data_IF_405610438917
#
_entry.id   IF_405610438917
#
_cell.length_a   1.000
_cell.length_b   1.000
_cell.length_c   1.000
_cell.angle_alpha   90.00
_cell.angle_beta   90.00
_cell.angle_gamma   90.00
#
_symmetry.space_group_name_H-M   'P 1'
#
loop_
_entity.id
_entity.type
_entity.pdbx_description
1 polymer ?
#
# COMPACT_ATOMS: atom_id res chain seq x y z
N UNK A 1 6.03 -14.16 -54.30
CA UNK A 1 7.06 -13.53 -53.16
C UNK A 1 6.08 -12.22 -52.51
N UNK A 2 5.19 -13.02 -51.62
CA UNK A 2 4.29 -12.38 -50.85
C UNK A 2 4.31 -12.05 -49.70
N UNK A 3 4.40 -10.22 -49.22
CA UNK A 3 5.03 -10.56 -47.50
C UNK A 3 3.81 -10.06 -46.84
N UNK A 4 3.31 -10.87 -46.07
CA UNK A 4 2.57 -10.77 -45.35
C UNK A 4 2.87 -9.63 -44.15
N UNK A 5 2.54 -8.52 -43.75
CA UNK A 5 2.09 -7.43 -42.64
C UNK A 5 2.01 -8.81 -41.32
N UNK A 6 2.11 -8.27 -40.20
CA UNK A 6 2.02 -8.91 -39.08
C UNK A 6 0.63 -8.35 -38.41
N UNK A 7 -0.33 -8.65 -38.07
CA UNK A 7 -1.35 -8.30 -37.25
C UNK A 7 -1.59 -7.10 -36.22
N UNK A 8 -1.72 -6.17 -36.70
CA UNK A 8 -2.19 -5.31 -35.25
C UNK A 8 -2.58 -5.59 -34.45
N UNK A 9 -2.37 -5.60 -32.92
CA UNK A 9 -3.06 -5.85 -31.40
C UNK A 9 -4.20 -4.76 -31.63
N UNK A 10 -5.33 -5.31 -31.68
CA UNK A 10 -6.76 -4.50 -30.82
C UNK A 10 -6.83 -3.84 -30.13
N UNK A 11 -6.59 -3.01 -29.73
CA UNK A 11 -6.38 -2.17 -28.61
C UNK A 11 -8.06 -2.63 -27.78
N UNK A 12 -8.14 -3.78 -27.04
CA UNK A 12 -8.95 -3.87 -26.24
C UNK A 12 -9.17 -2.17 -25.37
N UNK A 13 -10.58 -1.40 -25.58
CA UNK A 13 -10.67 0.02 -25.21
C UNK A 13 -12.04 -0.63 -24.46
N UNK A 14 -11.87 0.00 -23.12
CA UNK A 14 -13.04 0.29 -21.76
C UNK A 14 -14.17 1.18 -22.35
N UNK A 15 -15.25 1.33 -22.62
CA UNK A 15 -16.54 0.75 -23.29
C UNK A 15 -16.82 2.35 -22.74
N UNK A 16 -16.59 2.41 -21.31
CA UNK A 16 -17.10 3.71 -20.63
C UNK A 16 -16.16 3.63 -19.84
N UNK A 17 -15.89 5.22 -19.57
CA UNK A 17 -14.78 5.90 -18.60
C UNK A 17 -14.92 5.71 -17.39
N UNK A 18 -13.95 5.50 -16.77
CA UNK A 18 -14.09 5.20 -14.94
C UNK A 18 -14.79 6.92 -14.50
N UNK A 19 -15.45 6.95 -13.94
CA UNK A 19 -16.24 7.83 -12.84
C UNK A 19 -15.76 8.18 -11.58
N UNK A 20 -14.64 8.26 -11.66
CA UNK A 20 -13.47 8.56 -10.13
C UNK A 20 -12.59 8.40 -10.80
N UNK A 21 -11.72 9.15 -9.86
CA UNK A 21 -10.32 8.94 -9.63
C UNK A 21 -9.54 7.79 -9.26
N UNK A 22 -10.56 7.34 -8.05
CA UNK A 22 -10.17 5.86 -7.34
C UNK A 22 -10.53 4.96 -8.46
N UNK A 23 -11.56 5.14 -9.02
CA UNK A 23 -11.87 3.71 -9.97
C UNK A 23 -11.06 3.83 -11.20
N UNK A 24 -10.26 4.98 -11.37
CA UNK A 24 -8.96 5.31 -12.48
C UNK A 24 -7.71 4.19 -12.08
N UNK A 25 -8.08 4.63 -10.75
CA UNK A 25 -6.54 3.98 -10.38
C UNK A 25 -6.57 2.28 -10.13
N UNK A 26 -7.79 1.99 -9.87
CA UNK A 26 -8.27 0.45 -9.59
C UNK A 26 -7.98 -0.20 -10.97
N UNK A 27 -8.68 0.67 -12.05
CA UNK A 27 -8.31 0.04 -13.68
C UNK A 27 -7.14 -0.15 -14.05
N UNK A 28 -6.16 1.14 -13.63
CA UNK A 28 -4.59 0.91 -13.94
C UNK A 28 -3.87 -0.05 -13.15
N UNK A 29 -4.18 -0.46 -12.13
CA UNK A 29 -3.91 -1.31 -11.58
C UNK A 29 -4.08 -3.05 -12.31
N UNK A 30 -5.47 -3.13 -12.40
CA UNK A 30 -5.84 -4.60 -12.19
C UNK A 30 -5.45 -4.41 -14.16
N UNK A 31 -5.25 -3.52 -14.84
CA UNK A 31 -4.69 -4.37 -16.16
C UNK A 31 -2.85 -4.22 -16.34
N UNK A 32 -2.29 -3.58 -15.17
CA UNK A 32 -1.35 -2.88 -15.15
C UNK A 32 -0.15 -4.11 -15.81
N UNK A 33 -0.28 -5.02 -15.75
CA UNK A 33 0.78 -6.52 -16.22
C UNK A 33 0.53 -6.53 -17.34
N UNK A 34 -1.25 -6.29 -18.31
CA UNK A 34 -1.10 -6.26 -19.56
C UNK A 34 -0.59 -4.59 -20.47
N UNK A 35 0.17 -3.72 -19.90
CA UNK A 35 0.37 -2.47 -19.98
C UNK A 35 1.64 -3.11 -21.04
N UNK A 36 1.68 -1.92 -22.25
CA UNK A 36 3.23 -1.95 -22.67
C UNK A 36 4.27 -1.80 -22.10
N UNK A 37 5.17 -1.21 -21.90
CA UNK A 37 6.68 -1.13 -21.22
C UNK A 37 6.40 0.60 -21.14
N UNK A 38 6.04 1.22 -22.03
CA UNK A 38 5.90 2.65 -21.73
C UNK A 38 4.13 3.67 -21.02
N UNK A 39 3.45 2.42 -21.41
CA UNK A 39 2.36 2.57 -20.52
C UNK A 39 2.41 2.30 -18.70
N UNK A 40 2.80 1.01 -18.70
CA UNK A 40 3.30 0.51 -17.17
C UNK A 40 3.97 1.99 -16.26
N UNK A 41 4.66 2.58 -17.43
CA UNK A 41 5.63 3.66 -16.75
C UNK A 41 4.63 5.09 -16.05
N UNK A 42 3.83 5.41 -17.35
CA UNK A 42 2.48 6.30 -16.59
C UNK A 42 1.79 5.66 -15.59
N UNK A 43 0.79 4.42 -15.83
CA UNK A 43 0.39 3.82 -14.81
C UNK A 43 1.30 4.01 -13.44
N UNK A 44 2.25 3.57 -13.42
CA UNK A 44 3.31 3.79 -12.34
C UNK A 44 3.63 5.34 -11.85
N UNK A 45 3.19 6.29 -12.67
CA UNK A 45 3.73 7.90 -12.24
C UNK A 45 2.24 8.29 -11.86
N UNK A 46 1.55 7.61 -12.61
CA UNK A 46 0.34 8.29 -12.12
C UNK A 46 -0.28 7.55 -10.62
N UNK A 47 0.06 6.67 -9.93
CA UNK A 47 -0.29 5.91 -8.95
C UNK A 47 0.60 6.73 -7.77
N UNK A 48 2.11 7.04 -8.06
CA UNK A 48 2.80 7.68 -7.29
C UNK A 48 2.75 8.83 -7.34
N UNK A 49 2.30 9.77 -8.26
CA UNK A 49 2.09 11.32 -8.18
C UNK A 49 1.21 12.14 -8.55
N UNK A 50 -0.06 11.47 -7.96
CA UNK A 50 -1.21 11.55 -8.39
C UNK A 50 -2.02 13.11 -8.31
N UNK A 51 -1.54 13.86 -6.70
CA UNK A 51 -1.21 15.13 -7.01
C UNK A 51 -1.01 16.06 -7.93
N UNK A 52 0.35 15.52 -8.71
CA UNK A 52 0.67 16.28 -9.53
C UNK A 52 0.11 16.01 -10.96
N UNK A 53 -0.57 15.33 -11.27
CA UNK A 53 -1.34 15.09 -12.50
C UNK A 53 -2.54 16.34 -12.89
N UNK A 54 -2.78 16.62 -11.94
CA UNK A 54 -3.60 18.10 -11.55
C UNK A 54 -2.96 19.15 -12.35
N UNK A 55 -1.59 19.52 -12.19
CA UNK A 55 -1.47 20.83 -12.38
C UNK A 55 -0.25 20.65 -13.38
N UNK A 56 0.04 19.49 -13.21
CA UNK A 56 1.51 19.26 -14.51
C UNK A 56 0.84 19.22 -16.09
N UNK A 57 1.49 20.03 -16.77
CA UNK A 57 0.92 20.00 -18.38
C UNK A 57 1.60 18.80 -18.67
N UNK A 58 1.12 18.17 -19.77
CA UNK A 58 1.26 16.60 -20.62
C UNK A 58 2.93 16.49 -20.61
N UNK A 59 3.35 17.75 -21.58
CA UNK A 59 4.87 17.55 -21.82
C UNK A 59 5.67 17.67 -20.34
N UNK A 60 5.05 18.02 -19.23
CA UNK A 60 5.80 17.87 -18.07
C UNK A 60 5.83 16.30 -17.71
N UNK A 61 4.57 15.84 -17.10
CA UNK A 61 4.32 14.32 -16.92
C UNK A 61 5.31 13.34 -18.50
N UNK A 62 5.11 13.57 -19.23
CA UNK A 62 5.80 12.99 -20.44
C UNK A 62 7.21 13.11 -20.32
N UNK A 63 7.82 13.57 -20.02
CA UNK A 63 9.29 13.64 -19.70
C UNK A 63 9.70 13.04 -17.89
N UNK A 64 8.81 13.34 -17.36
CA UNK A 64 9.12 12.92 -15.60
C UNK A 64 8.76 11.26 -15.90
N UNK A 65 7.96 10.85 -16.35
CA UNK A 65 7.67 9.39 -17.32
C UNK A 65 8.68 9.10 -18.64
N UNK A 66 9.76 9.83 -19.02
CA UNK A 66 10.42 9.69 -19.93
C UNK A 66 9.55 8.94 -21.55
N UNK A 67 8.67 9.46 -22.14
CA UNK A 67 7.90 9.06 -23.34
C UNK A 67 7.47 9.60 -23.80
N UNK A 68 7.38 9.91 -25.26
CA UNK A 68 6.40 10.72 -25.95
C UNK A 68 4.76 11.15 -25.34
N UNK A 69 4.86 12.69 -25.49
CA UNK A 69 3.43 13.25 -25.27
C UNK A 69 2.03 12.49 -25.70
N UNK A 70 2.12 12.26 -26.90
CA UNK A 70 1.22 10.85 -27.69
C UNK A 70 1.23 9.75 -26.79
N UNK A 71 2.29 9.39 -25.97
CA UNK A 71 2.04 7.99 -25.06
C UNK A 71 1.42 8.18 -23.80
N UNK A 72 1.07 9.37 -23.53
CA UNK A 72 -0.01 10.14 -22.24
C UNK A 72 -0.97 9.85 -23.07
N UNK A 73 -1.50 10.45 -24.44
CA UNK A 73 -2.84 10.50 -25.05
C UNK A 73 -3.23 9.10 -25.17
N UNK A 74 -2.36 8.16 -25.74
CA UNK A 74 -2.91 7.05 -26.00
C UNK A 74 -3.24 6.26 -24.84
N UNK A 75 -2.54 6.38 -23.75
CA UNK A 75 -2.97 5.78 -22.43
C UNK A 75 -4.30 6.26 -21.68
N UNK A 76 -4.44 7.41 -21.83
CA UNK A 76 -5.90 7.99 -21.40
C UNK A 76 -7.07 7.38 -22.35
N UNK A 77 -6.52 7.36 -23.89
CA UNK A 77 -7.69 6.63 -24.72
C UNK A 77 -7.84 4.62 -24.28
N UNK A 78 -7.18 4.66 -23.85
CA UNK A 78 -7.14 2.82 -23.43
C UNK A 78 -8.18 3.09 -22.20
N UNK A 79 -7.82 3.82 -21.30
CA UNK A 79 -8.95 4.00 -20.49
C UNK A 79 -10.24 4.55 -20.41
N UNK A 80 -10.87 4.70 -21.80
CA UNK A 80 -11.86 4.89 -22.24
C UNK A 80 -12.36 6.89 -22.26
N UNK A 81 -11.24 7.64 -22.01
CA UNK A 81 -10.84 8.99 -22.52
C UNK A 81 -10.76 9.44 -23.47
N UNK A 82 -11.53 10.29 -24.30
CA UNK A 82 -11.24 11.15 -25.66
C UNK A 82 -9.45 11.84 -25.53
N UNK A 83 -9.07 12.09 -24.36
CA UNK A 83 -7.46 12.17 -24.36
C UNK A 83 -7.11 12.75 -22.58
N UNK A 84 -5.90 13.06 -22.65
CA UNK A 84 -5.25 13.39 -21.70
C UNK A 84 -6.38 14.59 -20.65
N UNK A 85 -6.92 15.72 -21.13
CA UNK A 85 -7.30 16.67 -20.45
C UNK A 85 -8.33 16.30 -19.64
N UNK A 86 -9.73 15.50 -20.07
CA UNK A 86 -10.83 14.70 -20.02
C UNK A 86 -10.24 13.83 -18.57
N UNK A 87 -9.02 12.67 -18.87
CA UNK A 87 -8.29 12.35 -17.89
C UNK A 87 -8.38 12.95 -16.46
N UNK A 88 -7.51 14.02 -16.82
CA UNK A 88 -6.63 15.09 -15.98
C UNK A 88 -8.33 16.00 -15.51
N UNK A 89 -9.37 16.64 -16.39
CA UNK A 89 -10.67 16.56 -15.11
C UNK A 89 -11.22 15.74 -14.16
N UNK A 90 -11.02 14.70 -14.51
CA UNK A 90 -11.60 13.66 -13.07
C UNK A 90 -10.57 13.95 -12.04
N UNK A 91 -9.27 13.93 -12.58
CA UNK A 91 -8.45 14.17 -11.42
C UNK A 91 -8.03 15.35 -10.62
N UNK A 92 -8.36 16.76 -11.50
CA UNK A 92 -9.26 17.99 -11.13
C UNK A 92 -10.43 17.50 -10.21
N UNK A 93 -11.21 17.35 -10.57
CA UNK A 93 -12.54 16.92 -9.88
C UNK A 93 -12.86 16.10 -8.68
N UNK A 94 -12.01 15.33 -8.30
CA UNK A 94 -11.48 14.41 -7.12
C UNK A 94 -10.87 15.45 -6.39
N UNK A 95 -9.69 16.04 -6.98
CA UNK A 95 -9.28 17.41 -5.83
C UNK A 95 -9.88 18.74 -5.70
N UNK A 96 -11.30 19.18 -6.89
CA UNK A 96 -11.91 19.86 -6.37
C UNK A 96 -12.50 19.52 -4.87
N UNK A 97 -12.64 19.00 -4.22
CA UNK A 97 -13.17 17.89 -2.95
C UNK A 97 -12.07 17.27 -2.15
N UNK A 98 -10.69 17.46 -2.82
CA UNK A 98 -9.53 17.60 -1.91
C UNK A 98 -8.42 18.42 -1.88
N UNK A 99 -9.26 20.01 -1.92
CA UNK A 99 -8.20 20.89 -2.20
C UNK A 99 -9.14 21.58 -0.57
N UNK A 100 -8.63 20.82 0.41
CA UNK A 100 -8.71 21.34 1.58
C UNK A 100 -7.35 21.46 2.34
N UNK A 101 -6.48 22.34 2.21
CA UNK A 101 -5.03 21.93 2.47
C UNK A 101 -5.04 21.33 3.82
N UNK A 102 -4.31 19.80 3.68
CA UNK A 102 -4.28 19.23 4.87
C UNK A 102 -5.08 19.01 6.08
N UNK A 103 -6.09 18.47 5.67
CA UNK A 103 -7.37 18.99 6.58
C UNK A 103 -6.70 18.09 7.81
N UNK A 104 -6.98 19.93 8.77
CA UNK A 104 -6.08 19.10 10.46
C UNK A 104 -7.26 18.56 10.56
N UNK A 105 -7.50 17.29 11.64
CA UNK A 105 -8.48 16.80 12.24
C UNK A 105 -9.96 17.45 12.39
N UNK A 106 -9.71 18.77 12.76
CA UNK A 106 -10.90 19.65 12.82
C UNK A 106 -11.70 20.20 11.16
N UNK A 107 -10.57 20.47 10.55
CA UNK A 107 -11.05 20.91 9.04
C UNK A 107 -11.90 19.79 8.46
N UNK A 108 -11.67 18.24 8.45
CA UNK A 108 -12.32 16.95 8.49
C UNK A 108 -13.63 16.60 8.97
N UNK A 109 -13.71 17.41 10.46
CA UNK A 109 -14.77 17.68 11.43
C UNK A 109 -15.78 18.62 10.94
N UNK A 110 -15.27 19.47 10.55
CA UNK A 110 -16.17 20.89 10.19
C UNK A 110 -17.17 20.45 8.70
N UNK A 111 -15.73 19.80 7.29
CA UNK A 111 -16.35 19.46 6.20
C UNK A 111 -17.96 18.18 6.80
N UNK A 112 -17.31 17.57 7.11
CA UNK A 112 -18.64 16.31 8.03
C UNK A 112 -20.08 17.36 8.32
N UNK A 113 -19.38 17.99 9.41
CA UNK A 113 -20.94 18.90 10.38
C UNK A 113 -21.35 19.80 9.10
N UNK A 114 -20.14 20.41 7.67
CA UNK A 114 -21.54 20.30 6.52
C UNK A 114 -22.04 19.76 5.65
N UNK A 115 -21.78 18.66 5.63
CA UNK A 115 -22.35 18.27 4.83
C UNK A 115 -23.04 17.21 5.41
N UNK A 116 -23.56 17.28 6.41
CA UNK A 116 -24.50 16.42 7.24
C UNK A 116 -26.02 17.35 7.40
N UNK A 117 -27.03 17.37 6.91
CA UNK A 117 -28.53 17.58 6.92
C UNK A 117 -29.16 18.02 8.22
N UNK A 118 -28.68 17.45 9.18
CA UNK A 118 -29.30 17.52 10.57
C UNK A 118 -27.64 17.15 11.61
N UNK A 119 -27.73 17.81 12.74
CA UNK A 119 -26.85 17.28 13.86
C UNK A 119 -26.75 16.12 14.11
N UNK A 120 -25.70 14.74 13.90
CA UNK A 120 -25.59 14.11 14.44
C UNK A 120 -25.40 13.78 15.60
N UNK A 121 -25.87 13.03 16.10
CA UNK A 121 -25.72 12.66 18.22
C UNK A 121 -24.38 11.98 18.09
N UNK A 122 -24.06 11.84 19.08
CA UNK A 122 -22.44 11.35 19.80
C UNK A 122 -22.27 9.88 19.59
N UNK A 123 -23.57 8.85 19.57
CA UNK A 123 -24.15 8.19 19.26
C UNK A 123 -23.92 7.35 18.02
N UNK A 124 -24.89 8.13 17.04
CA UNK A 124 -24.97 8.01 15.66
C UNK A 124 -23.27 7.95 14.93
N UNK A 125 -22.47 8.94 15.53
CA UNK A 125 -21.24 9.23 14.96
C UNK A 125 -20.12 8.03 15.45
N UNK A 126 -20.26 7.07 16.19
CA UNK A 126 -19.99 6.04 17.13
C UNK A 126 -20.04 4.92 16.13
N UNK A 127 -21.10 4.99 16.14
CA UNK A 127 -22.38 3.72 15.21
C UNK A 127 -20.98 3.76 14.04
N UNK A 128 -21.84 5.01 13.08
CA UNK A 128 -20.88 4.82 11.74
C UNK A 128 -19.25 4.86 11.77
N UNK A 129 -18.77 5.02 12.54
CA UNK A 129 -17.20 4.63 12.93
C UNK A 129 -17.57 3.03 12.95
N UNK A 130 -18.25 2.41 14.13
CA UNK A 130 -18.56 0.98 14.02
C UNK A 130 -18.65 0.48 12.55
N UNK A 131 -19.30 0.63 11.62
CA UNK A 131 -19.70 0.39 10.74
C UNK A 131 -18.66 0.48 9.66
N UNK A 132 -18.18 1.21 9.40
CA UNK A 132 -16.88 2.09 8.60
C UNK A 132 -15.86 1.13 9.15
N UNK A 133 -15.39 0.26 10.84
CA UNK A 133 -14.56 -0.71 10.81
C UNK A 133 -15.01 -2.15 10.48
N UNK A 134 -16.23 -2.13 10.49
CA UNK A 134 -16.70 -3.66 9.97
C UNK A 134 -16.55 -4.09 8.68
N UNK A 135 -16.70 -2.88 7.54
CA UNK A 135 -16.49 -2.61 6.10
C UNK A 135 -15.12 -2.74 5.85
N UNK A 136 -14.20 -2.14 6.70
CA UNK A 136 -13.16 -2.82 6.40
C UNK A 136 -12.34 -4.57 6.51
N UNK A 137 -12.71 -4.71 7.76
CA UNK A 137 -12.91 -6.05 8.68
C UNK A 137 -13.50 -6.95 7.33
N UNK A 138 -14.26 -7.02 7.02
CA UNK A 138 -14.99 -7.76 5.56
C UNK A 138 -14.34 -7.59 4.58
N UNK A 139 -13.89 -6.28 3.95
CA UNK A 139 -12.63 -5.98 2.93
C UNK A 139 -11.65 -7.34 3.35
N UNK A 140 -10.74 -6.82 4.20
CA UNK A 140 -10.01 -7.51 4.93
C UNK A 140 -9.91 -9.36 4.85
N UNK A 141 -11.35 -9.54 5.19
CA UNK A 141 -11.40 -10.94 4.86
C UNK A 141 -12.00 -11.09 3.43
N UNK A 142 -12.13 -10.85 2.52
CA UNK A 142 -12.85 -11.26 1.24
C UNK A 142 -11.23 -11.22 0.21
N UNK A 143 -10.69 -10.20 1.07
CA UNK A 143 -9.41 -9.88 0.21
C UNK A 143 -8.49 -9.98 0.41
N UNK A 144 -7.96 -10.98 1.33
CA UNK A 144 -6.68 -11.41 2.09
C UNK A 144 -6.42 -12.53 1.05
N UNK A 145 -4.81 -12.48 0.70
CA UNK A 145 -4.49 -13.20 -0.45
C UNK A 145 -3.01 -14.56 1.07
N UNK A 146 -3.80 -15.82 0.50
CA UNK A 146 -3.17 -16.56 1.42
C UNK A 146 -1.91 -16.56 1.34
N UNK A 147 -1.53 -17.31 -0.14
CA UNK A 147 -0.21 -17.38 -0.87
C UNK A 147 0.75 -15.92 -0.27
N UNK A 148 0.31 -14.84 -0.33
CA UNK A 148 1.07 -13.65 0.27
C UNK A 148 1.21 -13.41 1.66
N UNK A 149 0.37 -14.24 2.47
CA UNK A 149 0.29 -14.02 4.09
C UNK A 149 1.57 -15.28 4.32
N UNK A 150 1.19 -16.26 3.78
CA UNK A 150 2.12 -17.59 4.07
C UNK A 150 3.69 -17.09 4.00
N UNK A 151 3.69 -16.33 2.63
CA UNK A 151 4.96 -15.70 2.77
C UNK A 151 5.78 -14.75 3.38
N UNK A 152 4.96 -14.08 4.00
CA UNK A 152 4.84 -12.69 4.76
C UNK A 152 5.71 -13.66 6.36
N UNK A 153 4.70 -14.72 6.66
CA UNK A 153 5.18 -15.52 7.72
C UNK A 153 6.20 -16.09 7.87
N UNK A 154 6.87 -16.82 6.62
CA UNK A 154 8.30 -16.87 5.86
C UNK A 154 9.03 -16.61 6.36
N UNK A 155 9.05 -15.16 5.66
CA UNK A 155 9.93 -13.89 5.89
C UNK A 155 10.37 -13.75 7.98
N UNK A 156 8.99 -13.53 7.92
CA UNK A 156 9.32 -13.48 9.61
C UNK A 156 9.57 -14.51 10.65
N UNK A 157 9.55 -15.66 9.98
CA UNK A 157 10.22 -17.18 10.88
C UNK A 157 11.75 -17.40 10.22
N UNK A 158 12.05 -16.95 9.24
CA UNK A 158 13.55 -17.19 9.05
C UNK A 158 13.94 -16.09 9.18
N UNK A 159 13.80 -14.82 9.22
CA UNK A 159 14.86 -13.49 9.46
C UNK A 159 15.72 -13.98 10.84
N UNK A 160 17.23 -12.73 10.93
CA UNK A 160 17.82 -13.38 11.76
C UNK A 160 17.68 -11.57 12.79
N UNK A 161 17.07 -10.83 12.24
CA UNK A 161 16.73 -9.69 13.05
C UNK A 161 15.43 -9.41 12.24
N UNK A 162 14.54 -8.54 12.63
CA UNK A 162 13.09 -7.93 12.46
C UNK A 162 13.45 -6.42 12.52
N UNK A 163 13.28 -5.76 11.93
CA UNK A 163 12.84 -4.53 11.63
C UNK A 163 11.97 -3.55 11.60
N UNK A 164 11.16 -3.28 11.94
CA UNK A 164 9.31 -2.63 12.35
C UNK A 164 9.76 -1.11 11.95
N UNK A 165 8.74 -0.49 10.78
CA UNK A 165 8.89 0.64 10.36
C UNK A 165 7.79 1.23 9.88
N UNK A 166 6.90 2.16 10.86
CA UNK A 166 5.52 2.88 10.31
C UNK A 166 5.90 4.15 11.14
N UNK A 167 5.03 5.38 10.58
CA UNK A 167 5.72 6.86 10.86
C UNK A 167 3.72 6.59 11.27
N UNK A 168 3.64 8.28 11.69
CA UNK A 168 2.54 9.33 11.72
C UNK A 168 1.70 7.83 12.50
N UNK A 169 0.48 7.95 11.82
CA UNK A 169 -0.89 6.99 12.53
C UNK A 169 -0.63 5.43 12.04
N UNK A 170 0.64 5.10 11.40
CA UNK A 170 1.53 3.62 10.90
C UNK A 170 2.16 3.26 11.96
N UNK A 171 2.33 4.56 12.66
CA UNK A 171 3.65 3.84 14.00
C UNK A 171 2.64 3.22 15.22
N UNK A 172 1.70 3.87 15.25
CA UNK A 172 1.17 2.86 16.47
C UNK A 172 1.20 1.63 15.76
N UNK A 173 0.53 0.84 14.64
CA UNK A 173 0.45 -0.32 14.16
C UNK A 173 1.70 -1.35 14.09
N UNK A 174 2.82 -0.31 14.00
CA UNK A 174 4.21 -0.92 14.16
C UNK A 174 4.54 -1.49 15.36
N UNK A 175 4.53 -0.46 16.35
CA UNK A 175 4.84 -0.39 17.78
C UNK A 175 3.84 -1.54 18.37
N UNK A 176 2.43 -1.94 18.24
CA UNK A 176 1.60 -2.63 18.31
C UNK A 176 2.21 -4.28 17.88
N UNK A 177 2.67 -4.87 16.99
CA UNK A 177 3.66 -5.40 15.71
C UNK A 177 4.84 -6.01 16.92
N UNK A 178 5.65 -5.42 17.10
CA UNK A 178 6.63 -5.18 16.89
C UNK A 178 6.39 -5.51 18.66
N UNK A 179 5.69 -4.90 19.66
CA UNK A 179 5.11 -5.80 21.10
C UNK A 179 4.65 -7.03 20.89
N UNK A 180 3.76 -7.39 19.85
CA UNK A 180 3.46 -9.01 19.64
C UNK A 180 4.50 -10.01 19.16
N UNK A 181 5.12 -9.54 18.54
CA UNK A 181 6.46 -10.06 18.12
C UNK A 181 7.37 -10.80 19.05
N UNK A 182 7.96 -9.65 20.31
CA UNK A 182 8.10 -9.50 21.72
C UNK A 182 8.25 -10.62 22.23
N UNK A 183 7.05 -11.73 22.19
CA UNK A 183 6.54 -12.78 23.12
C UNK A 183 7.24 -14.01 22.17
N UNK A 184 8.00 -13.80 21.17
CA UNK A 184 8.68 -14.63 20.67
C UNK A 184 10.53 -14.67 20.94
N UNK A 185 11.28 -16.20 20.60
CA UNK A 185 12.43 -16.20 20.17
C UNK A 185 13.40 -15.14 19.10
N UNK A 186 12.54 -14.18 18.55
CA UNK A 186 12.76 -13.09 17.04
C UNK A 186 13.61 -11.79 17.95
N UNK A 187 14.59 -11.17 17.02
CA UNK A 187 15.33 -10.66 17.78
C UNK A 187 14.26 -9.11 16.99
N UNK A 188 13.93 -8.15 17.76
CA UNK A 188 12.71 -7.22 17.31
C UNK A 188 13.28 -6.10 17.54
N UNK A 189 13.02 -4.95 16.35
CA UNK A 189 13.68 -3.70 16.28
C UNK A 189 12.38 -2.73 15.88
N UNK A 190 12.08 -1.93 16.81
CA UNK A 190 11.01 -0.86 16.34
C UNK A 190 12.12 0.43 15.69
N UNK A 191 11.81 0.94 14.52
CA UNK A 191 12.21 2.08 13.92
C UNK A 191 11.75 3.41 14.20
N UNK A 192 11.73 3.89 15.25
CA UNK A 192 11.01 5.12 15.94
C UNK A 192 11.95 6.26 15.16
N UNK A 193 13.07 6.26 14.68
CA UNK A 193 13.34 7.57 14.00
C UNK A 193 13.39 8.74 15.09
N UNK A 194 13.23 8.49 16.23
CA UNK A 194 13.56 9.75 17.44
C UNK A 194 15.01 10.47 17.58
N UNK A 195 15.06 11.56 17.21
CA UNK A 195 16.20 12.49 17.06
C UNK A 195 16.53 12.53 15.46
N UNK A 196 15.59 12.03 14.48
CA UNK A 196 15.93 11.94 13.52
C UNK A 196 16.90 10.64 12.69
N UNK A 197 16.98 9.78 13.90
CA UNK A 197 17.80 8.42 13.95
C UNK A 197 17.26 7.32 13.07
N UNK A 198 16.56 7.65 12.09
CA UNK A 198 16.25 6.55 10.91
C UNK A 198 17.20 5.65 10.26
N UNK A 199 18.52 6.37 9.92
CA UNK A 199 19.55 6.04 9.00
C UNK A 199 20.60 5.56 10.21
N UNK A 200 21.00 5.86 11.32
CA UNK A 200 21.04 5.45 12.56
C UNK A 200 20.67 3.92 12.99
N UNK A 201 19.36 4.07 13.08
CA UNK A 201 18.76 2.06 13.69
C UNK A 201 18.64 1.31 12.11
N UNK A 202 18.60 1.79 11.34
CA UNK A 202 19.09 0.96 9.91
C UNK A 202 20.44 0.47 9.65
N UNK A 203 21.49 0.89 10.39
CA UNK A 203 23.01 0.57 9.82
C UNK A 203 23.43 -0.38 9.64
N UNK A 204 22.60 -1.32 11.33
CA UNK A 204 22.89 -2.61 11.61
C UNK A 204 22.19 -4.13 10.04
N UNK A 205 21.32 -3.55 9.85
CA UNK A 205 20.44 -4.27 8.52
C UNK A 205 21.33 -5.16 7.84
N UNK A 206 21.07 -6.05 7.55
CA UNK A 206 22.22 -7.08 6.51
C UNK A 206 20.96 -7.92 5.74
N UNK A 207 21.56 -8.97 4.98
CA UNK A 207 21.09 -9.58 4.43
C UNK A 207 19.60 -11.17 4.44
N UNK A 208 19.98 -11.11 5.58
CA UNK A 208 19.38 -12.23 6.41
C UNK A 208 18.12 -11.67 7.25
N UNK A 209 18.21 -10.14 7.10
CA UNK A 209 17.28 -9.43 8.07
C UNK A 209 16.17 -9.26 7.78
N UNK A 210 15.35 -9.08 8.01
CA UNK A 210 13.79 -8.51 7.30
C UNK A 210 13.20 -6.87 7.98
N UNK A 211 13.61 -6.06 6.54
CA UNK A 211 12.05 -5.02 7.27
C UNK A 211 10.81 -4.94 6.98
N UNK A 212 10.01 -5.17 8.23
CA UNK A 212 8.46 -4.80 8.05
C UNK A 212 8.44 -3.14 7.65
N UNK A 213 7.52 -3.00 6.66
CA UNK A 213 7.48 -1.17 6.31
C UNK A 213 5.44 -1.68 6.10
N UNK A 214 5.36 -0.41 7.36
CA UNK A 214 3.63 -0.35 7.46
C UNK A 214 3.57 1.51 6.43
N UNK A 215 2.59 1.68 5.69
CA UNK A 215 2.40 2.77 5.32
C UNK A 215 1.47 3.11 4.33
N UNK A 216 0.38 3.76 4.46
CA UNK A 216 -0.67 3.98 3.68
C UNK A 216 -0.66 5.19 2.98
N UNK A 217 -1.42 5.27 1.83
CA UNK A 217 -1.69 6.96 0.86
C UNK A 217 -2.16 7.71 2.06
N UNK A 218 -1.28 9.25 2.31
CA UNK A 218 0.16 9.28 1.75
C UNK A 218 1.87 8.78 2.27
N UNK A 219 1.99 8.28 1.16
CA UNK A 219 3.11 7.34 2.04
C UNK A 219 4.28 8.15 2.41
N UNK A 220 5.03 7.84 3.51
CA UNK A 220 5.77 8.24 4.48
C UNK A 220 6.98 7.93 3.86
N UNK A 221 8.11 9.09 3.79
CA UNK A 221 8.92 9.24 2.95
C UNK A 221 9.84 9.10 3.92
N UNK A 222 9.97 9.01 5.29
CA UNK A 222 10.66 8.09 6.45
C UNK A 222 10.69 6.59 6.18
N UNK A 223 9.50 6.09 5.97
CA UNK A 223 9.26 4.72 5.73
C UNK A 223 10.02 3.89 3.84
N UNK A 224 10.10 5.12 2.94
CA UNK A 224 10.16 4.86 2.37
C UNK A 224 11.78 4.85 2.04
N UNK A 225 12.58 5.93 2.98
CA UNK A 225 14.22 5.69 2.98
C UNK A 225 14.30 4.35 3.83
N UNK A 226 13.90 3.98 4.97
CA UNK A 226 14.07 3.17 5.56
C UNK A 226 13.86 1.74 4.51
N UNK A 227 13.28 1.57 3.52
CA UNK A 227 13.11 0.46 2.22
C UNK A 227 14.16 0.35 1.67
N UNK A 228 14.53 2.05 1.14
CA UNK A 228 15.33 1.90 -0.22
C UNK A 228 17.13 2.07 1.00
N UNK A 229 17.02 1.42 2.53
CA UNK A 229 18.66 1.35 2.71
C UNK A 229 18.46 -0.52 3.06
N UNK A 230 16.72 -0.84 3.27
CA UNK A 230 17.18 -1.95 3.21
C UNK A 230 17.53 -3.23 2.30
N UNK A 231 16.66 -2.94 0.75
CA UNK A 231 16.79 -2.93 -0.31
C UNK A 231 18.74 -2.76 -0.59
N UNK A 232 19.05 -1.44 -0.72
CA UNK A 232 20.55 -1.66 -0.43
C UNK A 232 21.49 -2.93 -0.19
N UNK A 233 21.10 -2.90 1.30
CA UNK A 233 21.36 -4.20 2.05
C UNK A 233 20.78 -5.44 1.54
N UNK A 234 20.59 -5.38 0.44
CA UNK A 234 19.93 -6.54 0.16
C UNK A 234 18.85 -7.75 1.15
N UNK A 235 18.45 -6.70 2.27
CA UNK A 235 17.31 -7.22 3.37
C UNK A 235 16.38 -7.52 2.60
N UNK A 236 15.51 -9.10 3.41
CA UNK A 236 14.42 -9.17 2.85
C UNK A 236 13.13 -7.88 3.36
N UNK A 237 12.13 -7.84 2.95
CA UNK A 237 11.03 -6.56 2.83
C UNK A 237 9.90 -6.68 3.00
N UNK A 238 8.91 -7.09 3.73
CA UNK A 238 7.38 -7.40 4.36
C UNK A 238 6.65 -6.47 4.14
N UNK A 239 5.57 -5.51 3.30
CA UNK A 239 5.24 -4.17 3.10
C UNK A 239 3.62 -4.13 3.85
N UNK A 240 2.90 -3.65 4.60
CA UNK A 240 1.48 -3.62 5.08
C UNK A 240 1.20 -2.04 4.33
N UNK A 241 -0.02 -2.85 3.37
CA UNK A 241 -0.10 -1.15 2.39
C UNK A 241 -1.38 -1.46 1.76
N UNK A 242 -2.21 0.07 0.90
CA UNK A 242 -3.23 0.02 0.84
C UNK A 242 -3.09 -0.23 -1.11
N UNK A 243 -1.98 -0.12 -1.64
CA UNK A 243 -1.80 -0.81 -3.03
C UNK A 243 -0.73 -1.48 -3.47
N UNK A 244 -0.96 -2.21 -4.34
CA UNK A 244 -0.03 -2.88 -5.02
C UNK A 244 0.93 -2.05 -5.92
N UNK A 245 0.56 -0.48 -6.31
CA UNK A 245 0.98 0.44 -6.94
C UNK A 245 1.63 1.16 -6.22
N UNK A 246 2.17 1.41 -4.88
CA UNK A 246 2.49 1.79 -3.71
C UNK A 246 3.87 1.50 -4.14
N UNK A 247 5.06 3.15 -4.27
CA UNK A 247 6.14 3.51 -4.52
C UNK A 247 7.26 2.19 -4.12
N UNK A 248 6.42 1.29 -3.23
CA UNK A 248 7.25 0.39 -1.80
C UNK A 248 6.90 -0.72 -2.26
N UNK A 249 5.68 -1.40 -3.13
CA UNK A 249 5.24 -2.61 -3.34
C UNK A 249 6.79 -3.20 -4.68
N UNK A 250 7.05 -2.55 -5.82
CA UNK A 250 7.48 -3.24 -6.62
C UNK A 250 9.23 -3.83 -6.78
N UNK A 251 9.61 -4.20 -5.33
CA UNK A 251 10.82 -4.40 -4.82
C UNK A 251 10.56 -5.26 -3.41
N UNK A 252 8.95 -4.95 -2.82
CA UNK A 252 8.94 -5.97 -1.68
C UNK A 252 9.10 -7.77 -2.04
N UNK A 253 9.50 -8.30 -1.17
CA UNK A 253 9.54 -10.12 -0.94
C UNK A 253 8.17 -10.22 -0.52
N UNK A 254 7.20 -9.96 -0.15
CA UNK A 254 6.03 -9.87 -0.19
C UNK A 254 5.07 -8.81 0.42
N UNK A 255 3.97 -8.08 0.10
CA UNK A 255 2.93 -7.50 0.08
C UNK A 255 1.76 -7.73 0.73
N UNK A 256 1.62 -7.89 2.04
CA UNK A 256 0.23 -7.37 2.50
C UNK A 256 -0.89 -6.39 2.17
N UNK A 257 -2.17 -6.23 1.68
CA UNK A 257 -2.98 -5.33 1.00
C UNK A 257 -3.86 -4.92 2.39
N UNK A 258 -4.22 -4.23 2.98
CA UNK A 258 -5.40 -3.32 3.59
C UNK A 258 -5.91 -2.74 2.96
N UNK A 259 -7.32 -2.63 3.11
CA UNK A 259 -8.05 -1.44 2.44
C UNK A 259 -9.06 -1.11 3.72
N UNK A 260 -8.32 0.04 4.71
CA UNK A 260 -9.23 0.39 5.51
C UNK A 260 -10.58 1.02 5.48
N UNK A 261 -11.44 0.90 6.18
CA UNK A 261 -12.70 1.14 6.60
C UNK A 261 -12.55 2.60 6.94
N UNK A 262 -13.19 4.07 5.93
CA UNK A 262 -12.97 5.36 6.50
C UNK A 262 -14.48 5.53 6.70
N UNK A 263 -14.57 6.34 7.87
CA UNK A 263 -16.00 7.34 7.77
C UNK A 263 -15.53 8.61 7.96
N UNK A 264 -16.13 9.75 7.71
CA UNK A 264 -15.71 10.91 7.59
C UNK A 264 -14.01 11.62 7.41
N UNK A 265 -13.33 10.93 6.31
CA UNK A 265 -12.32 10.91 6.33
C UNK A 265 -11.09 10.19 7.24
N UNK A 266 -11.75 9.64 8.37
CA UNK A 266 -10.93 9.14 9.32
C UNK A 266 -10.66 7.43 8.85
N UNK A 267 -9.48 6.95 8.31
CA UNK A 267 -9.86 6.01 8.46
C UNK A 267 -9.38 5.34 9.64
N UNK A 268 -10.05 3.70 9.95
CA UNK A 268 -9.92 2.80 10.56
C UNK A 268 -8.10 2.32 10.71
N UNK A 269 -7.82 2.06 12.06
CA UNK A 269 -6.71 1.26 12.03
C UNK A 269 -6.72 -0.26 12.03
N UNK A 270 -8.20 -0.64 12.42
CA UNK A 270 -8.68 -2.04 13.24
C UNK A 270 -8.32 -2.69 12.02
N UNK A 271 -8.22 -2.78 10.81
CA UNK A 271 -8.43 -4.24 9.84
C UNK A 271 -6.82 -4.15 9.87
N UNK A 272 -5.92 -3.28 9.67
CA UNK A 272 -4.17 -3.42 10.12
C UNK A 272 -4.10 -3.80 11.14
N UNK A 273 -4.58 -3.64 12.21
CA UNK A 273 -4.32 -4.42 13.69
C UNK A 273 -4.87 -5.73 13.46
N UNK A 274 -5.29 -5.97 13.25
CA UNK A 274 -5.96 -7.22 12.97
C UNK A 274 -5.10 -8.34 12.60
N UNK A 275 -5.14 -7.87 11.11
CA UNK A 275 -4.05 -8.45 10.22
C UNK A 275 -2.53 -8.73 10.87
N UNK A 276 -2.29 -7.61 11.78
CA UNK A 276 -0.87 -7.83 12.29
C UNK A 276 -1.29 -9.05 13.58
N UNK A 277 -1.81 -8.64 13.85
CA UNK A 277 -2.62 -9.87 15.42
C UNK A 277 -2.46 -11.29 14.47
N UNK A 278 -3.04 -11.17 13.00
CA UNK A 278 -3.17 -12.44 12.64
C UNK A 278 -2.08 -13.22 12.36
N UNK A 279 -0.95 -12.36 11.55
CA UNK A 279 0.72 -12.35 11.59
C UNK A 279 1.42 -12.60 12.27
N UNK A 280 0.98 -12.07 13.66
CA UNK A 280 1.52 -13.02 14.79
C UNK A 280 1.40 -14.62 15.49
N UNK A 281 0.23 -14.75 15.56
CA UNK A 281 -0.50 -15.81 16.22
C UNK A 281 -0.11 -16.80 14.63
N UNK A 282 -0.20 -16.71 13.62
CA UNK A 282 0.69 -17.58 12.73
C UNK A 282 2.42 -17.79 12.78
N UNK A 283 2.82 -16.73 13.46
CA UNK A 283 4.50 -16.58 13.30
C UNK A 283 4.44 -17.41 14.64
N UNK A 284 3.52 -17.12 16.08
CA UNK A 284 4.10 -17.98 17.25
C UNK A 284 3.46 -19.44 17.26
N UNK A 285 2.30 -19.87 16.27
CA UNK A 285 2.05 -21.25 15.80
C UNK A 285 2.79 -22.12 15.20
N UNK A 286 3.70 -21.55 14.03
CA UNK A 286 4.22 -22.05 13.59
C UNK A 286 6.41 -21.78 14.20
N UNK A 287 6.15 -21.35 14.76
CA UNK A 287 7.74 -21.48 15.80
C UNK A 287 7.26 -22.14 16.68
N UNK A 288 6.58 -22.26 17.58
CA UNK A 288 6.41 -23.73 18.16
C UNK A 288 5.94 -25.01 17.72
N UNK A 289 5.51 -25.22 16.73
CA UNK A 289 5.25 -26.51 15.96
C UNK A 289 6.96 -26.79 16.07
N UNK A 290 7.79 -26.04 15.37
CA UNK A 290 8.97 -26.12 15.20
C UNK A 290 10.09 -26.14 16.14
N UNK A 291 9.53 -26.14 17.31
CA UNK A 291 10.36 -26.40 18.33
C UNK A 291 10.01 -27.86 19.00
N UNK A 292 8.61 -28.00 18.96
CA UNK A 292 8.30 -29.76 18.93
C UNK A 292 8.76 -30.50 18.36
N UNK A 293 8.93 -30.17 17.00
CA UNK A 293 9.45 -31.25 16.05
C UNK A 293 10.69 -31.16 16.24
N UNK A 294 11.66 -30.43 17.00
CA UNK A 294 12.85 -30.32 17.61
C UNK A 294 12.96 -31.67 18.29
N UNK A 295 12.15 -31.05 19.39
CA UNK A 295 12.00 -32.35 20.72
C UNK A 295 11.68 -33.59 20.33
N UNK A 296 10.83 -33.69 19.39
CA UNK A 296 10.15 -35.12 18.78
C UNK A 296 11.55 -35.83 17.74
N UNK A 297 12.28 -35.38 17.01
CA UNK A 297 13.48 -35.53 16.44
C UNK A 297 14.92 -36.33 17.55
N UNK A 298 14.84 -35.25 18.71
CA UNK A 298 15.97 -35.67 19.96
C UNK A 298 15.20 -36.86 20.87
N UNK A 299 13.93 -37.16 20.85
CA UNK A 299 13.72 -38.44 21.45
C UNK A 299 14.36 -39.31 21.23
N UNK A 300 14.72 -39.86 22.70
CA UNK A 300 15.53 -40.76 22.81
C UNK A 300 14.91 -42.67 22.05
N UNK A 301 16.36 -42.57 20.85
CA UNK A 301 16.47 -44.16 20.75
C UNK A 301 16.71 -44.74 22.21
N UNK A 302 16.43 -45.22 22.78
CA UNK A 302 16.09 -46.41 24.18
C UNK A 302 15.85 -47.68 23.55
#
# INVERSE_FOLDING_TARGET
MTSADPPTLAEATVDMPPNSAEGLLRLITDEYDSLPRQLKRIASYMSQQSDRIMVDRISDIARECEVHPSAIVRFSQRFGFSGFSEMQALFREAYTHKTTPVQNYQQRIRSMIANKSQKASAGDLARECVDATLSGLERLSAELDDVEFEKAVDLVVNADNIYVVGVRRSFAVADYLVYNLQHTNKRIHLISGLGGSYREQMRSVRANDLVVAISFTPYGKETQHCLRIAQHHQAKTLIITDSNLSPLAKRANSVLLVNEGSSFAFRSLSATLCLCQALFIAVAYRLELKVDEIHEQVGFDD
#
